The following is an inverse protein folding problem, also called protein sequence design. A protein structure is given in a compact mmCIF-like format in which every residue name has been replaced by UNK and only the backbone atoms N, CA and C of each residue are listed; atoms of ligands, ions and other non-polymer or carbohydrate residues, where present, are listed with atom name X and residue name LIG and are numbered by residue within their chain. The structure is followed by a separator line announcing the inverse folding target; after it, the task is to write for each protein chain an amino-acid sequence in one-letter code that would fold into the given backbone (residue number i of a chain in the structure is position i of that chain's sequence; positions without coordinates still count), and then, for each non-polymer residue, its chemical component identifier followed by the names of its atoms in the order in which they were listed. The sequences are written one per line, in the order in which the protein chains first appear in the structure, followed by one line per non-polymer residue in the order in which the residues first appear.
data_IF_957931315101
#
_entry.id   IF_957931315101
#
_cell.length_a   1.000
_cell.length_b   1.000
_cell.length_c   1.000
_cell.angle_alpha   90.00
_cell.angle_beta   90.00
_cell.angle_gamma   90.00
#
_symmetry.space_group_name_H-M   'P 1'
#
loop_
_entity.id
_entity.type
_entity.pdbx_description
1 polymer ?
#
# COMPACT_ATOMS: atom_id res chain seq x y z
N UNK A 1 12.71 -6.22 29.39
CA UNK A 1 11.29 -7.18 30.10
C UNK A 1 10.11 -6.99 29.02
N UNK A 2 9.44 -5.65 28.62
CA UNK A 2 8.16 -5.89 27.60
C UNK A 2 8.76 -4.98 26.28
N UNK A 3 9.64 -5.81 25.82
CA UNK A 3 9.73 -5.08 24.40
C UNK A 3 9.87 -6.44 23.26
N UNK A 4 10.94 -6.36 22.20
CA UNK A 4 10.96 -7.35 21.10
C UNK A 4 11.40 -8.67 21.40
N UNK A 5 12.37 -8.58 22.23
CA UNK A 5 13.32 -9.71 22.66
C UNK A 5 12.62 -10.30 23.82
N UNK A 6 12.17 -9.82 24.53
CA UNK A 6 11.42 -10.34 25.95
C UNK A 6 10.35 -9.13 26.54
N UNK A 7 8.90 -10.14 26.85
CA UNK A 7 7.85 -10.04 26.75
C UNK A 7 6.84 -10.28 27.87
N UNK A 8 7.38 -9.85 29.32
CA UNK A 8 6.84 -10.76 30.48
C UNK A 8 5.34 -9.93 31.07
N UNK A 9 4.86 -11.62 31.44
CA UNK A 9 3.19 -10.84 31.39
C UNK A 9 2.84 -10.45 29.99
N UNK A 10 2.85 -11.05 28.65
CA UNK A 10 2.35 -11.09 27.61
C UNK A 10 2.30 -9.58 27.11
N UNK A 11 3.45 -8.41 27.55
CA UNK A 11 3.34 -7.18 27.51
C UNK A 11 4.11 -6.48 26.56
N UNK A 12 3.65 -5.85 26.01
CA UNK A 12 4.84 -4.98 24.56
C UNK A 12 4.41 -3.78 25.10
N UNK A 13 5.57 -2.52 25.25
CA UNK A 13 5.54 -1.27 25.61
C UNK A 13 5.74 -0.63 24.74
N UNK A 14 6.49 -1.01 23.48
CA UNK A 14 7.03 -0.56 21.89
C UNK A 14 5.64 -0.34 20.99
N UNK A 15 4.61 -1.20 21.37
CA UNK A 15 3.44 -1.12 20.28
C UNK A 15 2.03 -0.47 20.92
N UNK A 16 0.88 0.86 20.85
CA UNK A 16 -0.08 0.88 20.87
C UNK A 16 -0.91 -0.27 21.01
N UNK A 17 -1.08 -1.08 20.05
CA UNK A 17 -2.08 -2.05 19.63
C UNK A 17 -1.84 -2.83 21.12
N UNK A 18 -0.99 -3.42 21.46
CA UNK A 18 -0.43 -3.99 22.57
C UNK A 18 -1.13 -3.15 24.15
N UNK A 19 -0.39 -1.64 24.24
CA UNK A 19 -0.31 -0.79 24.87
C UNK A 19 -1.87 -0.97 25.35
N UNK A 20 -2.83 -1.20 24.67
CA UNK A 20 -4.50 -0.75 24.38
C UNK A 20 -5.29 -2.31 24.95
N UNK A 21 -4.45 -3.10 24.02
CA UNK A 21 -4.93 -4.69 24.80
C UNK A 21 -4.62 -4.77 26.02
N UNK A 22 -2.91 -4.79 26.62
CA UNK A 22 -2.85 -5.71 27.96
C UNK A 22 -2.23 -6.62 27.28
N UNK A 23 -1.52 -6.87 28.16
CA UNK A 23 -0.96 -8.34 28.77
C UNK A 23 -2.21 -9.49 29.64
N UNK A 24 -1.16 -10.26 30.05
CA UNK A 24 -1.54 -11.37 30.74
C UNK A 24 -2.91 -10.98 31.96
N UNK A 25 -2.72 -9.45 32.43
CA UNK A 25 -3.64 -9.22 33.90
C UNK A 25 -4.81 -9.07 32.81
N UNK A 26 -5.32 -9.15 31.91
CA UNK A 26 -6.82 -8.97 31.39
C UNK A 26 -7.21 -7.79 30.82
N UNK A 27 -6.71 -6.64 32.42
CA UNK A 27 -6.75 -5.31 31.77
C UNK A 27 -5.64 -4.00 30.92
N UNK A 28 -6.49 -3.45 30.05
CA UNK A 28 -5.23 -2.68 28.93
C UNK A 28 -4.38 -1.91 30.00
N UNK A 29 -2.81 -2.18 29.44
CA UNK A 29 -2.03 -1.34 29.58
C UNK A 29 -2.27 0.00 30.01
N UNK A 30 -2.96 0.83 29.14
CA UNK A 30 -3.54 2.04 28.89
C UNK A 30 -4.55 2.06 28.02
N UNK A 31 -5.30 3.44 29.30
CA UNK A 31 -7.21 3.91 28.56
C UNK A 31 -6.39 5.24 28.35
N UNK A 32 -6.39 5.69 26.76
CA UNK A 32 -6.45 7.19 26.37
C UNK A 32 -7.52 7.64 26.53
N UNK A 33 -6.97 8.74 27.33
CA UNK A 33 -7.95 10.08 28.15
C UNK A 33 -8.28 9.72 29.99
N UNK A 34 -7.75 8.14 29.69
CA UNK A 34 -7.82 8.01 31.10
C UNK A 34 -6.83 7.52 32.35
N UNK A 35 -5.72 7.90 32.63
CA UNK A 35 -4.64 7.65 33.48
C UNK A 35 -5.10 6.68 34.60
N UNK A 36 -5.71 7.24 35.62
CA UNK A 36 -5.96 6.40 36.35
C UNK A 36 -6.82 5.04 36.56
N UNK A 37 -7.49 4.92 35.33
CA UNK A 37 -7.81 3.45 34.84
C UNK A 37 -6.80 2.85 33.85
N UNK A 38 -5.55 3.09 33.80
CA UNK A 38 -4.74 2.59 33.18
C UNK A 38 -3.66 1.69 33.98
N UNK A 39 -3.87 0.22 33.85
CA UNK A 39 -2.67 -0.84 34.61
C UNK A 39 -0.93 0.01 34.95
N UNK A 40 -0.61 0.41 33.74
CA UNK A 40 0.42 0.99 33.85
C UNK A 40 0.49 1.79 34.53
N UNK A 41 -0.18 2.79 34.92
CA UNK A 41 -0.31 4.24 35.93
C UNK A 41 -0.13 3.42 37.16
N UNK A 42 -1.20 2.37 37.51
CA UNK A 42 -1.48 1.53 38.86
C UNK A 42 -0.25 1.02 39.22
N UNK A 43 0.44 -0.07 38.21
CA UNK A 43 1.83 -0.46 38.74
C UNK A 43 3.07 0.31 38.99
N UNK A 44 3.14 1.10 37.97
CA UNK A 44 4.62 1.77 38.37
C UNK A 44 4.37 3.25 39.43
N UNK A 45 3.25 3.13 40.22
CA UNK A 45 2.86 4.11 41.30
C UNK A 45 2.66 2.99 42.49
N UNK A 46 2.12 1.78 42.56
CA UNK A 46 1.94 0.95 43.42
C UNK A 46 3.38 0.74 44.47
N UNK A 47 2.92 0.19 45.08
CA UNK A 47 3.82 0.40 46.79
C UNK A 47 3.81 -1.27 47.29
N UNK A 48 3.28 -1.87 46.57
CA UNK A 48 3.02 -3.59 46.69
C UNK A 48 4.18 -4.10 46.05
N UNK A 49 5.03 -5.46 46.66
CA UNK A 49 5.99 -5.78 45.87
C UNK A 49 5.45 -6.89 44.38
N UNK A 50 4.33 -7.41 45.43
CA UNK A 50 3.84 -8.10 44.29
C UNK A 50 3.24 -7.80 42.87
N UNK A 51 3.21 -6.47 42.98
CA UNK A 51 2.93 -5.79 41.82
C UNK A 51 3.18 -4.87 40.99
N UNK A 52 4.32 -3.67 41.74
CA UNK A 52 4.96 -2.71 41.05
C UNK A 52 6.19 -2.96 40.52
N UNK A 53 5.82 -2.23 39.22
CA UNK A 53 6.90 -2.20 38.63
C UNK A 53 7.84 -0.92 38.31
N UNK A 54 9.07 -1.03 38.13
CA UNK A 54 9.93 -2.28 37.74
C UNK A 54 10.01 -2.99 39.14
N UNK A 55 9.81 -4.79 39.18
CA UNK A 55 10.38 -5.10 40.38
C UNK A 55 11.25 -5.39 40.68
N UNK A 56 12.68 -4.90 40.17
CA UNK A 56 13.80 -5.09 40.19
C UNK A 56 14.36 -3.62 39.77
N UNK A 57 15.24 -3.25 40.50
CA UNK A 57 15.73 -2.18 39.91
C UNK A 57 15.48 -0.81 40.37
N UNK A 58 15.78 0.44 39.80
CA UNK A 58 15.25 1.63 40.84
C UNK A 58 13.83 2.03 39.83
N UNK A 59 13.18 2.71 40.83
CA UNK A 59 11.75 3.45 40.47
C UNK A 59 11.62 4.50 39.86
N UNK A 60 10.81 4.21 38.95
CA UNK A 60 10.51 5.96 38.19
C UNK A 60 10.58 7.00 39.11
N UNK A 61 11.03 7.87 38.69
CA UNK A 61 10.58 9.39 39.44
C UNK A 61 9.23 9.73 39.30
N UNK A 62 8.75 10.62 40.53
CA UNK A 62 7.51 11.28 39.99
C UNK A 62 7.66 12.15 39.03
N UNK A 63 8.64 12.80 38.19
CA UNK A 63 8.63 13.47 37.10
C UNK A 63 8.08 12.50 36.35
N UNK A 64 8.74 11.34 35.48
CA UNK A 64 8.54 10.46 34.96
C UNK A 64 7.42 10.01 34.78
N UNK A 65 6.90 9.24 36.11
CA UNK A 65 5.42 8.64 36.06
C UNK A 65 4.27 9.95 35.83
N UNK A 66 4.70 11.70 36.02
CA UNK A 66 3.64 12.63 35.73
C UNK A 66 4.02 12.62 34.38
N UNK A 67 4.84 12.69 33.73
CA UNK A 67 5.09 12.79 32.24
C UNK A 67 3.89 11.53 31.71
N UNK A 68 4.21 10.26 31.94
CA UNK A 68 3.40 8.97 31.01
C UNK A 68 2.06 9.27 31.78
N UNK A 69 1.50 9.97 32.84
CA UNK A 69 0.11 10.14 32.83
C UNK A 69 -0.10 11.39 32.52
N UNK A 70 0.65 12.19 31.46
CA UNK A 70 0.16 13.23 31.06
C UNK A 70 0.00 12.69 29.55
N UNK A 71 0.87 12.28 29.28
CA UNK A 71 0.74 11.84 27.79
C UNK A 71 -0.72 10.46 27.74
N UNK A 72 -1.17 10.00 28.44
CA UNK A 72 -2.03 8.55 28.58
C UNK A 72 -3.19 10.22 28.34
N UNK A 73 -3.40 11.16 29.28
CA UNK A 73 -4.52 11.90 29.26
C UNK A 73 -4.93 12.91 28.03
N UNK A 74 -3.52 13.26 27.48
CA UNK A 74 -3.83 13.54 26.26
C UNK A 74 -3.71 12.65 25.26
N UNK A 75 -4.57 11.03 25.45
CA UNK A 75 -4.26 10.14 24.30
C UNK A 75 -3.76 9.43 24.18
N UNK A 76 -2.77 9.27 24.64
CA UNK A 76 -1.97 8.44 24.96
C UNK A 76 -0.87 8.08 22.99
N UNK A 77 -1.03 9.28 22.28
CA UNK A 77 -0.28 9.37 20.63
C UNK A 77 1.04 8.85 20.93
N UNK A 78 1.43 7.67 19.88
CA UNK A 78 2.80 7.03 20.01
C UNK A 78 3.18 7.43 18.17
N UNK A 79 4.15 8.33 18.16
CA UNK A 79 5.00 8.29 17.14
C UNK A 79 5.03 6.85 16.34
N UNK A 80 4.62 6.56 15.01
CA UNK A 80 4.61 5.07 14.51
C UNK A 80 3.32 4.77 14.83
N UNK A 81 2.49 5.05 15.26
CA UNK A 81 0.91 4.36 15.91
C UNK A 81 -0.29 4.10 14.85
N UNK A 82 0.57 4.14 13.28
CA UNK A 82 -0.09 3.39 11.88
C UNK A 82 0.16 2.08 12.47
N UNK A 83 -0.01 0.90 12.94
CA UNK A 83 0.26 -0.45 12.90
C UNK A 83 1.77 -1.06 12.14
N UNK A 84 3.24 -0.59 12.60
CA UNK A 84 3.86 -0.11 11.98
C UNK A 84 3.81 -0.95 10.15
N UNK A 85 2.73 0.81 9.50
CA UNK A 85 2.26 0.40 8.44
C UNK A 85 3.48 0.65 7.14
N UNK A 86 3.97 -0.09 6.93
CA UNK A 86 5.30 -0.44 5.70
C UNK A 86 5.71 1.04 5.40
N UNK A 87 6.90 1.51 5.02
CA UNK A 87 6.69 2.92 4.02
C UNK A 87 6.72 2.43 2.75
N UNK A 88 6.33 1.24 2.30
CA UNK A 88 6.44 0.58 1.25
C UNK A 88 4.75 1.07 0.71
N UNK A 89 4.88 1.58 -0.54
CA UNK A 89 3.93 2.67 -1.01
C UNK A 89 3.24 1.85 -1.37
N UNK A 90 2.74 0.82 -1.65
CA UNK A 90 1.81 -0.60 -1.96
C UNK A 90 0.56 -0.80 -0.71
N UNK A 91 0.95 -0.12 0.96
CA UNK A 91 0.17 -0.48 1.66
C UNK A 91 0.05 1.10 2.22
N UNK A 92 0.83 2.07 2.09
CA UNK A 92 -0.11 3.30 2.14
C UNK A 92 -1.76 3.79 1.67
N UNK A 93 -2.04 4.44 2.30
CA UNK A 93 -3.37 4.57 2.04
C UNK A 93 -3.52 5.30 0.62
N UNK A 94 -4.12 5.43 0.05
CA UNK A 94 -4.63 5.88 -1.40
C UNK A 94 -4.90 7.64 -0.81
N UNK A 95 -3.98 8.63 -1.77
CA UNK A 95 -4.02 9.69 -1.68
C UNK A 95 -5.02 10.31 -2.49
N UNK A 96 -5.90 11.42 -2.78
CA UNK A 96 -6.39 11.82 -3.44
C UNK A 96 -5.15 12.65 -4.56
N UNK A 97 -5.53 12.67 -5.51
CA UNK A 97 -4.57 13.03 -6.77
C UNK A 97 -5.30 14.25 -7.44
N UNK A 98 -4.72 15.56 -7.41
CA UNK A 98 -5.39 16.35 -8.01
C UNK A 98 -5.04 16.60 -9.83
N UNK A 99 -5.90 16.51 -10.50
CA UNK A 99 -5.36 16.56 -12.04
C UNK A 99 -4.78 17.44 -12.20
N UNK A 100 -3.83 17.69 -13.52
CA UNK A 100 -3.23 19.17 -14.13
C UNK A 100 -4.12 19.85 -14.69
N UNK A 101 -3.74 21.22 -14.47
CA UNK A 101 -4.79 22.30 -14.79
C UNK A 101 -3.81 22.87 -16.47
N UNK A 102 -4.46 22.28 -17.66
CA UNK A 102 -3.87 22.01 -18.74
C UNK A 102 -4.73 23.66 -19.73
N UNK A 103 -3.99 23.63 -20.90
CA UNK A 103 -4.80 24.65 -21.70
C UNK A 103 -5.78 24.06 -22.48
N UNK A 104 -7.04 24.30 -23.26
CA UNK A 104 -8.12 23.54 -23.87
C UNK A 104 -7.03 22.96 -24.98
N UNK A 105 -6.39 23.25 -25.77
CA UNK A 105 -5.60 22.53 -26.74
C UNK A 105 -4.49 21.81 -25.95
N UNK A 106 -4.07 21.35 -24.99
CA UNK A 106 -3.42 20.48 -24.06
C UNK A 106 -4.23 19.22 -23.89
N UNK A 107 -5.76 19.45 -22.86
CA UNK A 107 -6.35 19.33 -22.75
C UNK A 107 -7.44 17.95 -23.47
N UNK A 108 -7.31 17.92 -24.69
CA UNK A 108 -7.65 17.54 -26.51
C UNK A 108 -7.09 16.60 -26.81
N UNK A 109 -5.61 16.62 -26.27
CA UNK A 109 -5.07 15.69 -26.52
C UNK A 109 -4.84 13.86 -25.94
N UNK A 110 -5.45 14.34 -24.50
CA UNK A 110 -5.56 13.35 -23.74
C UNK A 110 -6.41 12.81 -24.18
N UNK A 111 -6.85 11.15 -23.89
CA UNK A 111 -7.74 10.43 -23.87
C UNK A 111 -8.37 9.78 -22.78
N UNK A 112 -7.80 9.94 -21.39
CA UNK A 112 -7.98 9.48 -20.44
C UNK A 112 -7.42 10.71 -19.56
N UNK A 113 -8.17 10.82 -18.31
CA UNK A 113 -7.60 11.22 -17.19
C UNK A 113 -6.15 11.06 -16.88
N UNK A 114 -5.58 9.95 -17.30
CA UNK A 114 -3.98 9.54 -16.99
C UNK A 114 -3.28 10.19 -17.70
N UNK A 115 -3.59 10.58 -18.61
CA UNK A 115 -2.68 11.27 -20.04
C UNK A 115 -2.86 12.82 -19.44
N UNK A 116 -3.12 13.16 -18.67
CA UNK A 116 -3.16 14.55 -18.86
C UNK A 116 -1.97 14.90 -17.96
N UNK A 117 -1.61 13.86 -16.79
CA UNK A 117 -0.04 13.87 -16.38
C UNK A 117 1.12 13.80 -17.66
N UNK A 118 1.13 13.09 -18.22
CA UNK A 118 1.66 13.17 -19.46
C UNK A 118 2.13 14.06 -20.51
N UNK A 119 0.57 14.38 -20.79
CA UNK A 119 0.64 15.77 -21.39
C UNK A 119 1.12 17.09 -20.69
N UNK A 120 0.49 16.85 -19.86
CA UNK A 120 1.20 18.23 -18.95
C UNK A 120 3.07 18.33 -18.77
N UNK A 121 3.69 16.68 -18.53
CA UNK A 121 5.15 17.27 -18.69
C UNK A 121 5.66 17.13 -19.97
N UNK A 122 4.99 17.12 -20.90
CA UNK A 122 5.03 17.33 -22.82
C UNK A 122 5.13 18.86 -23.05
N UNK A 123 4.29 18.89 -22.35
CA UNK A 123 3.77 20.62 -22.39
C UNK A 123 5.04 21.48 -22.02
N UNK A 124 5.55 20.93 -20.96
CA UNK A 124 6.49 21.84 -20.00
C UNK A 124 7.87 21.59 -20.89
N UNK A 125 7.78 20.43 -21.22
CA UNK A 125 8.88 20.03 -22.24
C UNK A 125 9.61 20.57 -23.49
N UNK A 126 8.35 21.08 -23.93
CA UNK A 126 7.94 20.94 -25.68
C UNK A 126 8.11 20.10 -26.40
N UNK A 127 7.83 19.24 -26.37
CA UNK A 127 7.39 18.04 -26.20
C UNK A 127 6.03 17.75 -27.04
N UNK A 128 5.96 16.55 -28.04
CA UNK A 128 4.61 15.78 -28.66
C UNK A 128 4.50 14.50 -28.24
N UNK A 129 3.34 14.42 -28.35
CA UNK A 129 2.56 12.79 -28.12
C UNK A 129 3.26 12.13 -29.45
N UNK A 130 3.73 11.13 -29.33
CA UNK A 130 4.38 10.26 -30.58
C UNK A 130 3.08 9.37 -31.42
N UNK A 131 3.21 9.48 -32.89
CA UNK A 131 1.86 9.42 -33.76
C UNK A 131 1.72 8.07 -33.06
N UNK A 132 0.53 7.28 -33.33
CA UNK A 132 -0.41 5.80 -33.71
C UNK A 132 0.85 5.15 -34.37
N UNK A 133 0.93 3.74 -33.98
CA UNK A 133 1.84 2.91 -34.72
C UNK A 133 0.61 2.44 -35.79
N UNK A 134 1.12 1.33 -36.67
CA UNK A 134 0.39 0.96 -37.76
C UNK A 134 -0.77 0.16 -37.09
N UNK A 135 -2.00 -0.17 -37.30
CA UNK A 135 -2.77 -1.59 -36.88
C UNK A 135 -2.23 -2.91 -36.95
N UNK A 136 -1.27 -3.73 -38.01
CA UNK A 136 -0.72 -4.57 -38.28
C UNK A 136 -0.11 -4.57 -36.93
N UNK A 137 1.14 -3.39 -37.13
CA UNK A 137 2.10 -3.68 -36.13
C UNK A 137 1.54 -3.77 -34.83
N UNK A 138 0.31 -2.16 -34.17
CA UNK A 138 -0.36 -2.85 -33.02
C UNK A 138 -0.74 -4.50 -32.48
N UNK A 139 -1.37 -5.11 -33.83
CA UNK A 139 -1.76 -6.11 -33.50
C UNK A 139 -0.88 -7.47 -33.28
N UNK A 140 0.35 -7.16 -33.99
CA UNK A 140 1.52 -7.95 -34.13
C UNK A 140 1.78 -7.63 -32.29
N UNK A 141 2.32 -6.61 -31.55
CA UNK A 141 2.78 -6.54 -30.72
C UNK A 141 2.15 -7.25 -29.69
N UNK A 142 0.67 -6.47 -29.68
CA UNK A 142 -0.44 -7.00 -28.41
C UNK A 142 -0.31 -8.56 -28.70
N UNK A 143 -0.41 -9.46 -29.88
CA UNK A 143 -0.75 -10.60 -29.91
C UNK A 143 0.85 -11.33 -29.33
N UNK A 144 1.89 -11.40 -30.02
CA UNK A 144 3.52 -11.33 -28.97
C UNK A 144 3.43 -11.43 -27.54
N UNK A 145 3.08 -10.15 -27.23
CA UNK A 145 3.20 -9.83 -25.79
C UNK A 145 2.17 -10.83 -25.02
N UNK A 146 1.14 -11.16 -25.66
CA UNK A 146 -0.34 -11.67 -24.82
C UNK A 146 -0.04 -13.06 -24.82
N UNK A 147 0.10 -13.70 -26.38
CA UNK A 147 0.09 -14.85 -26.59
C UNK A 147 1.53 -15.75 -26.75
N UNK A 148 2.39 -15.01 -27.17
CA UNK A 148 4.04 -15.40 -27.45
C UNK A 148 4.17 -15.81 -28.78
N UNK A 149 2.75 -15.46 -29.50
CA UNK A 149 2.77 -16.11 -31.01
C UNK A 149 2.70 -14.89 -31.78
N UNK A 150 3.01 -14.97 -33.41
CA UNK A 150 1.84 -13.52 -34.03
C UNK A 150 0.78 -13.77 -34.20
N UNK A 151 -0.72 -12.68 -35.07
CA UNK A 151 -1.30 -13.33 -35.29
C UNK A 151 -1.09 -13.89 -36.31
N UNK A 152 -2.58 -14.55 -36.36
CA UNK A 152 -2.61 -15.11 -38.25
C UNK A 152 -2.68 -14.12 -39.27
N UNK A 153 -2.69 -14.44 -40.69
CA UNK A 153 -3.13 -13.68 -41.19
C UNK A 153 -5.01 -13.24 -41.26
N UNK A 154 -5.52 -14.20 -41.13
CA UNK A 154 -7.20 -13.94 -41.16
C UNK A 154 -7.32 -13.00 -39.84
N UNK A 155 -6.78 -12.99 -38.91
CA UNK A 155 -7.03 -12.08 -37.65
C UNK A 155 -6.50 -10.63 -38.01
N UNK A 156 -5.53 -11.10 -38.55
CA UNK A 156 -4.93 -9.53 -39.16
C UNK A 156 -5.33 -8.53 -39.93
N UNK A 157 -5.62 -9.39 -41.20
CA UNK A 157 -6.45 -9.01 -42.02
C UNK A 157 -8.15 -8.59 -41.40
N UNK A 158 -8.71 -9.14 -40.38
CA UNK A 158 -9.75 -9.00 -39.62
C UNK A 158 -9.87 -7.62 -39.23
N UNK A 159 -8.78 -7.42 -37.88
CA UNK A 159 -8.30 -6.14 -37.49
C UNK A 159 -7.99 -5.09 -38.33
N UNK A 160 -7.13 -5.50 -39.14
CA UNK A 160 -7.36 -4.33 -40.61
C UNK A 160 -8.35 -3.15 -40.81
N UNK A 161 -9.34 -4.56 -41.58
CA UNK A 161 -10.87 -4.31 -41.57
C UNK A 161 -11.73 -3.45 -40.94
N UNK A 162 -11.81 -3.98 -39.77
CA UNK A 162 -12.39 -3.21 -38.85
C UNK A 162 -12.57 -1.84 -37.92
N UNK A 163 -13.49 -1.16 -38.85
CA UNK A 163 -12.83 0.62 -38.45
C UNK A 163 -14.14 0.75 -37.36
N UNK A 164 -14.97 -0.29 -37.04
CA UNK A 164 -15.53 0.13 -36.02
C UNK A 164 -14.81 0.70 -34.31
N UNK A 165 -15.67 2.06 -33.80
CA UNK A 165 -15.77 2.08 -32.79
C UNK A 165 -15.56 0.98 -31.77
N UNK A 166 -14.68 0.92 -30.75
CA UNK A 166 -13.95 -0.70 -29.84
C UNK A 166 -13.21 -1.49 -30.92
N UNK A 167 -12.62 -1.41 -31.79
CA UNK A 167 -12.28 -2.60 -32.58
C UNK A 167 -10.82 -3.08 -31.94
N UNK A 168 -10.03 -2.20 -31.20
CA UNK A 168 -8.85 -2.55 -30.69
C UNK A 168 -8.94 -3.30 -29.02
N UNK A 169 -10.27 -2.95 -28.73
CA UNK A 169 -10.98 -3.70 -27.49
C UNK A 169 -11.31 -4.78 -27.87
N UNK A 170 -12.10 -5.23 -28.58
CA UNK A 170 -11.75 -6.59 -28.97
C UNK A 170 -11.00 -7.73 -29.83
N UNK A 171 -10.25 -6.32 -30.52
CA UNK A 171 -9.20 -7.34 -30.56
C UNK A 171 -8.02 -7.71 -29.89
N UNK A 172 -8.01 -7.05 -28.36
CA UNK A 172 -7.25 -7.73 -26.96
C UNK A 172 -8.07 -8.26 -26.24
N UNK A 173 -9.61 -8.30 -26.04
CA UNK A 173 -10.18 -9.36 -25.78
C UNK A 173 -10.77 -10.60 -26.63
N UNK A 174 -9.79 -10.70 -27.57
CA UNK A 174 -10.25 -12.23 -28.34
C UNK A 174 -8.35 -12.44 -28.22
N UNK A 175 -7.63 -12.09 -27.98
CA UNK A 175 -6.19 -12.52 -27.51
C UNK A 175 -6.17 -13.14 -26.04
N UNK A 176 -6.55 -12.25 -24.87
CA UNK A 176 -7.03 -12.40 -24.28
C UNK A 176 -7.82 -13.85 -23.39
N UNK A 177 -9.02 -14.18 -24.00
CA UNK A 177 -9.81 -15.39 -24.76
C UNK A 177 -9.43 -16.45 -25.28
N UNK A 178 -7.97 -16.45 -25.51
CA UNK A 178 -6.96 -17.51 -26.35
C UNK A 178 -6.56 -18.19 -25.13
N UNK A 179 -6.65 -19.78 -25.04
CA UNK A 179 -6.01 -20.59 -24.55
C UNK A 179 -4.48 -20.22 -24.36
N UNK A 180 -3.70 -19.37 -25.55
CA UNK A 180 -2.47 -19.11 -25.49
C UNK A 180 -1.91 -18.18 -24.75
N UNK A 181 -3.31 -17.34 -24.25
CA UNK A 181 -2.62 -16.59 -23.44
C UNK A 181 -2.18 -16.98 -21.76
N UNK A 182 -3.16 -17.94 -21.48
CA UNK A 182 -3.12 -18.78 -19.90
C UNK A 182 -1.59 -19.48 -20.38
N UNK A 183 -1.41 -20.33 -21.56
CA UNK A 183 0.19 -21.07 -21.75
C UNK A 183 1.35 -19.89 -21.70
N UNK A 184 1.13 -18.95 -22.17
CA UNK A 184 2.25 -18.05 -22.05
C UNK A 184 2.61 -17.53 -20.86
N UNK A 185 1.45 -17.09 -20.06
CA UNK A 185 1.39 -16.64 -18.62
C UNK A 185 2.01 -17.79 -17.64
N UNK A 186 1.61 -18.99 -18.21
CA UNK A 186 2.27 -19.78 -17.25
C UNK A 186 3.57 -20.65 -17.53
N UNK A 187 4.10 -20.59 -18.63
CA UNK A 187 5.38 -20.17 -19.36
C UNK A 187 7.03 -19.57 -18.15
N UNK A 188 6.17 -18.16 -17.89
CA UNK A 188 7.23 -17.42 -17.17
C UNK A 188 7.26 -18.05 -15.59
N UNK A 189 5.98 -18.57 -15.11
CA UNK A 189 6.08 -19.23 -13.72
C UNK A 189 7.13 -20.31 -14.01
N UNK A 190 6.65 -21.44 -14.88
CA UNK A 190 7.26 -22.83 -15.11
C UNK A 190 9.09 -22.59 -15.31
N UNK A 191 9.21 -21.31 -15.62
CA UNK A 191 10.79 -21.34 -16.23
C UNK A 191 11.11 -21.05 -14.34
N UNK A 192 10.31 -19.90 -13.82
CA UNK A 192 11.15 -19.52 -12.47
C UNK A 192 10.49 -20.57 -11.23
N UNK A 193 10.03 -21.59 -11.53
CA UNK A 193 9.99 -22.91 -10.74
C UNK A 193 11.14 -23.90 -10.97
N UNK A 194 11.78 -24.05 -12.01
CA UNK A 194 12.69 -24.75 -12.65
C UNK A 194 14.29 -24.96 -12.27
N UNK A 195 14.31 -23.58 -11.33
CA UNK A 195 15.69 -23.43 -10.86
C UNK A 195 15.38 -22.46 -9.76
#
# INVERSE_FOLDING_TARGET
CHGPDKQQGGLRLDKRRSLLAGGDSGEPAIRPGQPSASELIRRITSRDPEVMMPPKGSRLTPTATGLISEWIRRGAVMTGDTDAGTSHWSFQPLKPVRLPTLSRADAARARSPIDLFVVSRLAADKLELSPPTDRRRLLRRASLVLTGLPPSPEQARHFQADLDPGAWERAVDRLLASPRYGERWASHWLDLVRF
#
